data_IF_732323516446
#
_entry.id   IF_732323516446
#
_cell.length_a   1.000
_cell.length_b   1.000
_cell.length_c   1.000
_cell.angle_alpha   90.00
_cell.angle_beta   90.00
_cell.angle_gamma   90.00
#
_symmetry.space_group_name_H-M   'P 1'
#
loop_
_entity.id
_entity.type
_entity.pdbx_description
1 polymer ?
#
# COMPACT_ATOMS: atom_id res chain seq x y z
N UNK A 1 41.47 42.23 -8.42
CA UNK A 1 42.68 41.72 -7.55
C UNK A 1 42.49 42.02 -6.08
N UNK A 2 41.80 41.12 -5.25
CA UNK A 2 42.02 41.29 -3.82
C UNK A 2 42.42 39.84 -3.23
N UNK A 3 42.85 40.10 -2.12
CA UNK A 3 44.17 39.05 -2.00
C UNK A 3 43.17 38.17 -0.78
N UNK A 4 43.37 36.86 -0.34
CA UNK A 4 43.46 36.25 0.68
C UNK A 4 44.46 35.89 1.73
N UNK A 5 44.07 36.65 2.41
CA UNK A 5 45.49 36.52 3.90
C UNK A 5 44.77 35.16 4.57
N UNK A 6 45.64 34.50 5.09
CA UNK A 6 45.80 33.58 5.88
C UNK A 6 46.38 33.56 7.36
N UNK A 7 45.94 32.92 8.63
CA UNK A 7 45.98 33.03 10.11
C UNK A 7 48.05 33.05 10.38
N UNK A 8 48.08 33.20 11.37
CA UNK A 8 48.22 31.84 12.19
C UNK A 8 47.53 32.31 13.71
N UNK A 9 47.60 30.84 14.50
CA UNK A 9 47.14 30.53 15.93
C UNK A 9 47.97 31.06 16.94
N UNK A 10 47.00 31.84 18.19
CA UNK A 10 47.87 31.31 19.38
C UNK A 10 46.66 31.51 20.68
N UNK A 11 46.47 30.32 21.25
CA UNK A 11 45.63 29.98 22.47
C UNK A 11 45.60 30.55 23.57
N UNK A 12 44.61 30.69 24.40
CA UNK A 12 44.75 30.56 25.54
C UNK A 12 43.57 30.90 26.38
N UNK A 13 42.81 29.76 27.21
CA UNK A 13 41.68 29.71 27.81
C UNK A 13 40.18 30.50 27.80
N UNK A 14 39.27 29.63 27.65
CA UNK A 14 37.89 30.27 27.99
C UNK A 14 36.46 29.60 27.92
N UNK A 15 37.05 27.84 27.66
CA UNK A 15 35.48 27.33 27.25
C UNK A 15 35.24 27.18 28.44
N UNK A 16 33.74 27.36 29.06
CA UNK A 16 32.84 27.00 29.25
C UNK A 16 31.99 26.24 28.49
N UNK A 17 32.17 25.48 29.12
CA UNK A 17 31.32 24.04 28.98
C UNK A 17 30.17 23.94 29.72
N UNK A 18 29.31 24.21 28.86
CA UNK A 18 27.54 23.70 29.40
C UNK A 18 27.93 22.29 29.27
N UNK A 19 28.15 21.69 30.48
CA UNK A 19 27.68 20.56 30.74
C UNK A 19 26.60 20.56 31.51
N UNK A 20 25.63 20.76 30.14
CA UNK A 20 23.71 19.99 30.98
C UNK A 20 24.13 18.97 31.54
N UNK A 21 24.05 19.37 33.18
CA UNK A 21 24.30 17.86 33.99
C UNK A 21 22.72 17.60 34.39
N UNK A 22 22.31 16.53 33.28
CA UNK A 22 21.39 16.09 33.14
C UNK A 22 20.92 15.30 34.78
N UNK A 23 21.71 15.53 35.46
CA UNK A 23 21.47 14.66 36.84
C UNK A 23 20.90 16.06 37.94
N UNK A 24 21.60 17.24 38.01
CA UNK A 24 21.26 17.85 38.52
C UNK A 24 19.83 18.40 38.59
N UNK A 25 19.30 18.48 37.56
CA UNK A 25 17.52 18.82 37.37
C UNK A 25 16.51 17.56 37.65
N UNK A 26 17.24 16.39 37.80
CA UNK A 26 16.43 15.14 38.26
C UNK A 26 16.37 15.13 39.64
N UNK A 27 17.75 15.35 40.15
CA UNK A 27 17.96 15.93 41.88
C UNK A 27 16.99 16.85 42.38
N UNK A 28 16.66 18.24 41.43
CA UNK A 28 16.05 19.22 41.74
C UNK A 28 14.32 19.18 41.77
N UNK A 29 14.46 18.27 40.61
CA UNK A 29 12.81 17.67 40.10
C UNK A 29 12.57 16.80 41.53
N UNK A 30 13.18 15.54 41.93
CA UNK A 30 13.09 14.92 42.99
C UNK A 30 13.04 15.57 44.45
N UNK A 31 13.69 16.71 44.45
CA UNK A 31 13.24 17.38 45.99
C UNK A 31 12.18 18.16 45.65
N UNK A 32 11.66 18.64 44.63
CA UNK A 32 10.64 18.83 44.46
C UNK A 32 9.46 18.32 44.44
N UNK A 33 9.66 17.03 44.30
CA UNK A 33 8.51 15.99 44.67
C UNK A 33 8.49 15.48 46.21
N UNK A 34 9.85 15.47 46.80
CA UNK A 34 9.56 15.22 48.16
C UNK A 34 9.29 16.46 49.12
N UNK A 35 8.82 17.45 48.99
CA UNK A 35 8.33 18.89 49.70
C UNK A 35 6.83 18.70 49.66
N UNK A 36 6.02 17.81 48.55
CA UNK A 36 4.65 17.88 48.09
C UNK A 36 4.15 16.41 48.69
N UNK A 37 3.81 16.62 49.84
CA UNK A 37 3.26 15.33 51.20
C UNK A 37 2.01 15.08 49.93
N UNK A 38 2.13 13.91 50.11
CA UNK A 38 0.82 13.23 49.66
C UNK A 38 0.33 13.59 47.91
N UNK A 39 1.17 12.92 47.04
CA UNK A 39 0.03 13.20 45.49
C UNK A 39 -0.26 11.52 45.57
N UNK A 40 -1.85 11.31 45.84
CA UNK A 40 -1.67 10.18 45.28
C UNK A 40 -2.06 9.48 43.64
N UNK A 41 -0.85 8.90 43.39
CA UNK A 41 -0.97 8.48 42.19
C UNK A 41 -2.19 7.94 41.44
N UNK A 42 -2.89 8.55 40.72
CA UNK A 42 -3.97 7.73 40.08
C UNK A 42 -3.36 6.55 39.36
N UNK A 43 -4.41 5.66 39.60
CA UNK A 43 -4.25 4.33 38.77
C UNK A 43 -3.81 4.24 37.19
N UNK A 44 -4.58 4.85 36.70
CA UNK A 44 -4.14 5.42 34.88
C UNK A 44 -3.13 6.14 35.28
N UNK A 45 -2.33 6.84 35.89
CA UNK A 45 -1.19 7.43 35.62
C UNK A 45 -0.27 6.74 35.76
N UNK A 46 -0.06 5.49 37.18
CA UNK A 46 0.45 4.01 37.49
C UNK A 46 0.34 3.36 36.31
N UNK A 47 -0.29 3.06 35.76
CA UNK A 47 -0.68 2.27 34.53
C UNK A 47 -0.12 2.86 33.57
N UNK A 48 0.25 3.82 33.31
CA UNK A 48 0.82 4.70 31.80
C UNK A 48 2.33 4.68 32.25
N UNK A 49 2.88 4.71 33.54
CA UNK A 49 4.19 4.73 33.65
C UNK A 49 4.85 3.48 33.60
N UNK A 50 4.50 2.49 33.91
CA UNK A 50 4.71 1.05 33.90
C UNK A 50 4.56 0.36 32.61
N UNK A 51 3.49 0.54 31.87
CA UNK A 51 2.85 -0.57 30.44
C UNK A 51 3.74 0.78 29.53
N UNK A 52 3.87 1.43 29.31
CA UNK A 52 4.21 2.51 28.09
C UNK A 52 5.75 3.34 28.50
N UNK A 53 6.77 2.39 28.71
CA UNK A 53 8.00 3.00 28.35
C UNK A 53 8.21 4.05 27.28
N UNK A 54 8.50 5.45 28.11
CA UNK A 54 9.02 6.40 26.42
C UNK A 54 10.81 5.88 26.17
N UNK A 55 10.02 5.08 25.37
CA UNK A 55 11.65 4.90 23.90
C UNK A 55 11.11 6.20 23.38
N UNK A 56 11.87 7.50 24.15
CA UNK A 56 12.27 8.18 22.36
C UNK A 56 13.15 7.54 21.48
N UNK A 57 12.43 6.73 21.02
CA UNK A 57 12.95 6.05 19.44
C UNK A 57 12.72 7.75 18.62
N UNK A 58 13.66 7.94 18.17
CA UNK A 58 14.04 9.33 17.29
C UNK A 58 13.02 8.73 16.30
N UNK A 59 11.96 9.52 16.12
CA UNK A 59 10.46 9.26 15.58
C UNK A 59 10.62 9.79 13.65
N UNK A 60 11.62 8.88 13.23
CA UNK A 60 12.15 9.09 12.02
C UNK A 60 12.44 7.65 11.43
N UNK A 61 11.53 7.02 11.60
CA UNK A 61 11.50 5.67 11.33
C UNK A 61 11.95 5.48 9.47
N UNK A 62 11.67 6.49 8.81
CA UNK A 62 11.55 7.34 7.48
C UNK A 62 13.08 7.37 7.29
N UNK A 63 14.30 7.75 8.30
CA UNK A 63 15.26 7.94 7.76
C UNK A 63 15.87 6.52 8.37
N UNK A 64 15.30 5.64 9.22
CA UNK A 64 16.20 4.38 9.62
C UNK A 64 16.03 3.49 8.39
N UNK A 65 14.82 3.23 8.38
CA UNK A 65 14.72 2.29 7.06
C UNK A 65 14.40 2.73 5.57
N UNK A 66 14.47 2.18 4.24
CA UNK A 66 14.22 2.40 2.95
C UNK A 66 12.45 2.72 2.97
N UNK A 67 12.18 3.19 1.72
CA UNK A 67 11.11 3.14 1.55
C UNK A 67 10.63 2.01 0.80
N UNK A 68 9.74 1.38 1.22
CA UNK A 68 9.04 -0.24 0.45
C UNK A 68 8.13 -0.25 -0.38
N UNK A 69 7.23 1.22 -0.60
CA UNK A 69 6.65 1.45 -1.59
C UNK A 69 6.96 0.81 -3.13
N UNK A 70 8.53 1.04 -3.52
CA UNK A 70 8.87 0.50 -5.16
C UNK A 70 8.41 -1.12 -5.23
N UNK A 71 9.10 -1.60 -3.88
CA UNK A 71 8.76 -2.79 -3.82
C UNK A 71 7.50 -3.68 -4.37
N UNK A 72 6.86 -2.60 -3.77
CA UNK A 72 5.13 -3.18 -3.82
C UNK A 72 4.76 -2.83 -4.57
N UNK A 73 5.07 -1.79 -5.90
CA UNK A 73 4.72 -1.33 -6.97
C UNK A 73 5.22 -2.21 -7.58
N UNK A 74 6.43 -3.22 -7.89
CA UNK A 74 7.21 -3.84 -8.83
C UNK A 74 6.07 -4.84 -8.94
N UNK A 75 5.52 -5.62 -7.51
CA UNK A 75 4.73 -6.63 -7.35
C UNK A 75 3.47 -6.29 -8.21
N UNK A 76 2.84 -5.44 -8.41
CA UNK A 76 1.70 -4.89 -8.88
C UNK A 76 2.15 -4.78 -10.72
N UNK A 77 2.72 -4.26 -11.08
CA UNK A 77 3.29 -4.03 -12.35
C UNK A 77 3.40 -4.97 -13.00
N UNK A 78 4.51 -5.84 -12.02
CA UNK A 78 4.64 -7.70 -13.09
C UNK A 78 3.91 -8.32 -12.99
N UNK A 79 2.70 -8.37 -11.82
CA UNK A 79 1.90 -9.24 -11.97
C UNK A 79 0.74 -8.75 -12.74
N UNK A 80 0.37 -7.38 -12.97
CA UNK A 80 -0.75 -6.99 -13.75
C UNK A 80 -0.55 -7.23 -15.45
N UNK A 81 0.52 -6.72 -15.89
CA UNK A 81 0.70 -6.08 -17.09
C UNK A 81 0.56 -7.34 -17.72
N UNK A 82 1.37 -8.34 -17.43
CA UNK A 82 1.00 -9.48 -18.10
C UNK A 82 -0.35 -9.88 -18.65
N UNK A 83 -0.79 -10.31 -17.34
CA UNK A 83 -2.13 -9.92 -17.68
C UNK A 83 -3.56 -9.69 -18.21
N UNK A 84 -3.13 -8.42 -18.16
CA UNK A 84 -3.57 -7.40 -19.07
C UNK A 84 -3.45 -7.40 -20.65
N UNK A 85 -2.41 -7.90 -20.88
CA UNK A 85 -1.59 -8.28 -22.47
C UNK A 85 -2.95 -9.50 -22.68
N UNK A 86 -2.63 -10.45 -21.70
CA UNK A 86 -3.51 -11.48 -21.55
C UNK A 86 -5.19 -11.52 -21.99
N UNK A 87 -5.46 -10.71 -21.31
CA UNK A 87 -6.98 -10.60 -21.12
C UNK A 87 -7.41 -9.74 -22.60
N UNK A 88 -6.29 -8.90 -23.27
CA UNK A 88 -6.48 -8.24 -24.37
C UNK A 88 -5.91 -9.12 -26.25
N UNK A 89 -5.57 -10.34 -25.42
CA UNK A 89 -5.29 -11.31 -26.18
C UNK A 89 -4.39 -11.07 -27.13
N UNK A 90 -3.38 -10.16 -26.84
CA UNK A 90 -2.29 -9.60 -27.62
C UNK A 90 -1.24 -11.02 -27.80
N UNK A 91 -0.54 -11.52 -29.31
CA UNK A 91 0.16 -12.31 -29.59
C UNK A 91 -0.83 -13.96 -29.54
N UNK A 92 -1.99 -13.78 -29.29
CA UNK A 92 -2.66 -15.21 -29.09
C UNK A 92 -2.35 -15.67 -27.85
N UNK A 93 -2.59 -14.76 -27.14
CA UNK A 93 -2.46 -15.04 -25.39
C UNK A 93 -3.82 -15.23 -25.03
N UNK A 94 -4.30 -15.83 -23.60
CA UNK A 94 -5.23 -16.16 -23.32
C UNK A 94 -5.36 -17.07 -22.05
N UNK A 95 -6.05 -17.55 -21.74
CA UNK A 95 -6.47 -18.84 -20.55
C UNK A 95 -6.31 -17.90 -19.04
N UNK A 96 -7.18 -16.61 -19.06
CA UNK A 96 -7.43 -16.38 -18.17
C UNK A 96 -5.47 -15.34 -17.05
N UNK A 97 -4.86 -15.78 -18.19
CA UNK A 97 -3.18 -15.91 -17.62
C UNK A 97 -2.68 -16.76 -16.66
N UNK A 98 -2.87 -18.05 -16.95
CA UNK A 98 -2.78 -18.80 -16.39
C UNK A 98 -1.02 -19.41 -16.25
N UNK A 99 -0.55 -18.95 -17.45
CA UNK A 99 1.10 -19.31 -17.88
C UNK A 99 1.36 -18.31 -16.59
N UNK A 100 1.32 -17.57 -15.98
CA UNK A 100 1.50 -16.09 -15.38
C UNK A 100 1.45 -16.56 -13.80
N UNK A 101 0.71 -17.63 -13.20
CA UNK A 101 0.49 -18.22 -11.83
C UNK A 101 2.11 -17.83 -11.05
N UNK A 102 3.46 -18.20 -11.71
CA UNK A 102 4.31 -17.83 -10.90
C UNK A 102 4.59 -16.42 -10.29
N UNK A 103 3.89 -15.45 -11.50
CA UNK A 103 4.33 -14.21 -11.00
C UNK A 103 3.15 -13.40 -10.12
N UNK A 104 1.89 -14.10 -10.01
CA UNK A 104 1.01 -14.18 -9.19
C UNK A 104 1.33 -13.95 -7.75
N UNK A 105 1.79 -15.34 -7.52
CA UNK A 105 2.39 -16.37 -5.95
C UNK A 105 3.79 -14.92 -5.83
N UNK A 106 4.57 -15.00 -6.83
CA UNK A 106 6.19 -13.87 -6.45
C UNK A 106 5.88 -12.58 -6.24
N UNK A 107 5.44 -12.20 -7.49
CA UNK A 107 5.29 -10.52 -7.55
C UNK A 107 4.28 -10.09 -7.03
N UNK A 108 2.92 -10.63 -7.81
CA UNK A 108 1.60 -9.74 -7.08
C UNK A 108 0.98 -10.30 -5.44
N UNK A 109 1.73 -11.16 -5.39
CA UNK A 109 1.40 -11.92 -3.85
C UNK A 109 2.39 -11.57 -2.93
N UNK A 110 3.91 -12.30 -2.72
CA UNK A 110 4.38 -11.95 -2.00
C UNK A 110 5.29 -10.41 -2.03
N UNK A 111 5.62 -9.87 -3.08
CA UNK A 111 6.21 -9.12 -3.31
C UNK A 111 5.22 -7.54 -2.50
N UNK A 112 3.86 -7.52 -2.84
CA UNK A 112 3.41 -6.85 -2.58
C UNK A 112 2.80 -6.52 -1.37
N UNK A 113 2.32 -7.80 -0.38
CA UNK A 113 2.26 -8.37 0.53
C UNK A 113 3.08 -8.30 1.42
N UNK A 114 4.58 -8.01 1.24
CA UNK A 114 6.38 -7.78 2.02
C UNK A 114 5.89 -6.60 1.95
N UNK A 115 5.56 -5.54 0.52
CA UNK A 115 5.68 -4.21 0.65
C UNK A 115 4.84 -3.53 1.82
N UNK A 116 3.95 -4.22 1.80
CA UNK A 116 2.56 -3.78 2.57
C UNK A 116 2.79 -4.09 4.06
N UNK A 117 3.14 -5.13 4.27
CA UNK A 117 3.59 -4.98 5.79
C UNK A 117 5.06 -4.14 6.31
N UNK A 118 5.93 -4.27 5.44
CA UNK A 118 6.36 -2.87 5.52
C UNK A 118 6.18 -1.87 5.43
N UNK A 119 4.92 -1.17 5.15
CA UNK A 119 4.17 0.10 5.48
C UNK A 119 3.53 0.02 6.55
N UNK A 120 3.28 -0.78 7.21
CA UNK A 120 2.79 -0.41 8.61
C UNK A 120 4.02 -0.11 9.83
N UNK A 121 5.01 -0.89 8.89
CA UNK A 121 7.00 -0.75 9.96
C UNK A 121 6.95 0.73 9.82
N UNK A 122 6.39 1.54 8.90
CA UNK A 122 7.11 2.80 8.51
C UNK A 122 5.63 3.36 8.98
N UNK A 123 4.39 3.20 9.75
CA UNK A 123 3.27 3.48 9.90
C UNK A 123 2.32 4.45 8.88
N UNK A 124 2.50 4.21 7.94
CA UNK A 124 2.12 4.35 6.74
C UNK A 124 0.23 3.99 6.18
N UNK A 125 -0.41 3.76 7.29
CA UNK A 125 -2.10 2.80 6.80
C UNK A 125 -2.21 2.71 5.93
N UNK A 126 -2.58 3.67 4.73
CA UNK A 126 -3.40 3.57 3.48
C UNK A 126 -2.56 2.20 2.83
N UNK A 127 -1.34 3.01 2.51
CA UNK A 127 -0.51 1.95 1.25
C UNK A 127 -0.77 0.27 2.10
N UNK A 128 -0.03 0.05 3.33
CA UNK A 128 -0.41 -0.77 4.01
C UNK A 128 -1.20 -1.86 3.50
N UNK A 129 -2.44 -1.04 3.51
CA UNK A 129 -3.95 -1.83 3.36
C UNK A 129 -4.27 -2.19 1.82
N UNK A 130 -3.77 -1.40 1.07
CA UNK A 130 -3.64 -1.25 -0.06
C UNK A 130 -2.85 -2.52 -1.01
N UNK A 131 -1.67 -2.53 -0.32
CA UNK A 131 -0.74 -3.51 -0.88
C UNK A 131 -0.86 -5.22 -0.42
N UNK A 132 -1.02 -4.99 0.91
CA UNK A 132 -1.50 -6.77 1.67
C UNK A 132 -3.51 -6.99 0.97
N UNK A 133 -3.89 -6.30 0.72
CA UNK A 133 -5.29 -6.77 0.12
C UNK A 133 -5.42 -7.13 -1.52
N UNK A 134 -4.76 -6.41 -2.16
CA UNK A 134 -4.14 -6.83 -3.94
C UNK A 134 -3.38 -7.74 -3.41
N UNK A 135 -2.20 -7.73 -2.82
CA UNK A 135 -1.46 -9.25 -2.72
C UNK A 135 -2.11 -10.41 -2.24
N UNK A 136 -2.98 -10.34 -1.39
CA UNK A 136 -4.36 -11.20 -1.00
C UNK A 136 -5.02 -11.52 -2.66
N UNK A 137 -5.66 -10.55 -3.37
CA UNK A 137 -6.15 -10.79 -5.10
C UNK A 137 -5.19 -11.89 -5.37
N UNK A 138 -3.90 -11.37 -6.18
CA UNK A 138 -2.78 -12.76 -6.54
C UNK A 138 -2.76 -13.60 -5.83
N UNK A 139 -2.57 -13.89 -4.94
CA UNK A 139 -2.26 -14.94 -4.06
C UNK A 139 -3.92 -16.05 -4.59
N UNK A 140 -4.85 -15.56 -4.39
CA UNK A 140 -6.52 -16.00 -4.34
C UNK A 140 -6.65 -16.30 -5.99
N UNK A 141 -5.76 -15.37 -6.49
CA UNK A 141 -6.15 -15.84 -8.32
C UNK A 141 -4.90 -16.72 -8.70
N UNK A 142 -4.08 -17.08 -8.38
CA UNK A 142 -2.89 -17.80 -8.39
C UNK A 142 -3.57 -19.27 -7.89
N UNK A 143 -4.08 -19.25 -6.79
CA UNK A 143 -4.31 -20.32 -5.91
C UNK A 143 -6.07 -20.88 -7.25
N UNK A 144 -6.28 -19.93 -7.38
CA UNK A 144 -7.66 -20.81 -8.18
C UNK A 144 -6.94 -21.47 -9.24
N UNK A 145 -6.12 -20.96 -10.16
CA UNK A 145 -5.60 -21.02 -11.45
C UNK A 145 -4.44 -22.34 -11.43
N UNK A 146 -4.26 -22.52 -10.14
CA UNK A 146 -3.24 -23.78 -9.90
C UNK A 146 -4.19 -24.88 -9.45
N UNK A 147 -3.58 -25.91 -10.31
CA UNK A 147 -4.33 -27.51 -10.38
C UNK A 147 -4.45 -28.26 -9.00
N UNK A 148 -3.15 -28.13 -8.25
CA UNK A 148 -3.19 -28.58 -7.22
C UNK A 148 -4.00 -28.09 -5.95
N UNK A 149 -4.88 -26.84 -5.77
CA UNK A 149 -5.72 -26.24 -5.14
C UNK A 149 -6.75 -26.70 -5.23
N UNK A 150 -7.04 -27.21 -6.45
CA UNK A 150 -8.07 -28.20 -7.34
C UNK A 150 -9.64 -27.08 -6.69
N UNK A 151 -9.71 -25.66 -7.43
CA UNK A 151 -10.61 -24.32 -7.27
C UNK A 151 -11.58 -25.28 -7.95
N UNK A 152 -11.35 -25.16 -9.10
CA UNK A 152 -12.18 -25.27 -10.31
C UNK A 152 -12.42 -26.91 -10.59
N UNK A 153 -11.77 -28.00 -10.26
CA UNK A 153 -12.26 -29.15 -10.18
C UNK A 153 -13.43 -29.50 -9.14
N UNK A 154 -13.39 -28.79 -8.12
CA UNK A 154 -15.32 -29.25 -7.96
C UNK A 154 -16.49 -29.02 -8.84
N UNK A 155 -15.91 -28.19 -9.85
CA UNK A 155 -17.22 -27.62 -10.95
C UNK A 155 -17.35 -28.88 -12.13
N UNK A 156 -16.30 -29.28 -12.51
CA UNK A 156 -15.64 -30.85 -13.22
C UNK A 156 -14.95 -31.77 -12.71
N UNK A 157 -15.54 -33.21 -11.90
CA UNK A 157 -14.91 -33.79 -11.74
C UNK A 157 -14.16 -34.61 -12.50
N UNK A 158 -14.58 -34.86 -13.64
CA UNK A 158 -14.25 -35.96 -14.52
C UNK A 158 -13.01 -35.10 -15.65
N UNK A 159 -13.26 -33.50 -15.55
CA UNK A 159 -12.58 -32.78 -16.50
C UNK A 159 -12.11 -31.44 -15.84
N UNK A 160 -11.01 -31.66 -14.74
CA UNK A 160 -11.01 -30.47 -14.00
C UNK A 160 -11.22 -29.08 -15.12
N UNK A 161 -10.11 -29.10 -16.17
CA UNK A 161 -10.02 -28.11 -16.89
C UNK A 161 -11.15 -27.44 -17.21
N UNK A 162 -12.17 -28.34 -17.81
CA UNK A 162 -13.17 -27.76 -18.27
C UNK A 162 -14.01 -26.97 -17.24
N UNK A 163 -13.60 -26.97 -15.99
CA UNK A 163 -14.27 -26.04 -14.73
C UNK A 163 -13.98 -25.06 -14.62
N UNK A 164 -12.91 -24.67 -15.68
CA UNK A 164 -12.64 -22.56 -15.89
C UNK A 164 -13.79 -22.33 -16.61
N UNK A 165 -14.48 -23.30 -17.19
CA UNK A 165 -15.45 -22.44 -18.35
C UNK A 165 -17.13 -23.05 -17.66
N UNK A 166 -16.83 -24.17 -16.58
CA UNK A 166 -17.91 -23.54 -15.73
C UNK A 166 -19.24 -22.64 -15.96
N UNK A 167 -20.61 -22.55 -15.85
CA UNK A 167 -21.08 -21.80 -15.97
C UNK A 167 -21.19 -21.02 -13.80
N UNK A 168 -21.28 -21.72 -13.56
CA UNK A 168 -21.98 -22.08 -11.94
C UNK A 168 -20.09 -21.20 -11.21
N UNK A 169 -19.15 -22.29 -12.02
CA UNK A 169 -17.70 -21.36 -11.47
C UNK A 169 -17.80 -19.55 -11.91
N UNK A 170 -17.59 -19.44 -13.07
CA UNK A 170 -17.61 -18.42 -13.45
C UNK A 170 -18.51 -17.36 -12.93
N UNK A 171 -20.12 -17.74 -12.52
CA UNK A 171 -20.59 -16.92 -12.15
C UNK A 171 -20.42 -16.89 -10.20
N UNK A 172 -19.61 -17.65 -9.67
CA UNK A 172 -18.94 -17.66 -8.46
C UNK A 172 -18.00 -16.71 -8.16
N UNK A 173 -17.13 -16.80 -9.12
CA UNK A 173 -15.82 -16.15 -9.09
C UNK A 173 -16.13 -14.77 -9.96
N UNK A 174 -17.44 -14.18 -10.66
CA UNK A 174 -17.69 -13.25 -10.88
C UNK A 174 -17.63 -12.16 -9.46
N UNK A 175 -18.55 -12.80 -8.49
CA UNK A 175 -19.13 -12.03 -7.52
C UNK A 175 -17.44 -11.84 -6.89
N UNK A 176 -16.33 -12.81 -6.58
CA UNK A 176 -15.16 -11.98 -6.09
C UNK A 176 -14.91 -10.91 -6.36
N UNK A 177 -14.77 -10.94 -7.85
CA UNK A 177 -14.29 -9.55 -8.85
C UNK A 177 -15.25 -8.18 -8.41
N UNK A 178 -16.55 -8.86 -8.56
CA UNK A 178 -17.48 -7.54 -7.89
C UNK A 178 -17.33 -6.88 -6.31
N UNK A 179 -16.58 -7.55 -5.65
CA UNK A 179 -16.37 -7.10 -4.13
C UNK A 179 -14.81 -6.35 -4.22
N UNK A 180 -14.26 -7.23 -5.07
CA UNK A 180 -12.75 -6.29 -5.85
C UNK A 180 -12.94 -4.69 -5.84
N UNK A 181 -14.41 -4.77 -7.13
CA UNK A 181 -14.54 -3.92 -7.48
C UNK A 181 -15.04 -2.78 -6.61
N UNK A 182 -15.63 -3.27 -5.42
CA UNK A 182 -16.46 -2.36 -4.60
C UNK A 182 -14.64 -1.96 -3.37
N UNK A 183 -14.30 -2.49 -3.51
CA UNK A 183 -13.01 -2.66 -2.17
C UNK A 183 -12.03 -1.35 -3.31
N UNK A 184 -11.91 -1.32 -4.65
CA UNK A 184 -11.20 -0.65 -5.34
C UNK A 184 -11.99 1.10 -5.23
N UNK A 185 -13.24 1.33 -5.56
CA UNK A 185 -14.26 2.16 -5.18
C UNK A 185 -13.77 2.59 -3.16
N UNK A 186 -13.71 1.97 -2.81
CA UNK A 186 -13.60 2.75 -1.55
C UNK A 186 -12.04 3.43 -1.94
N UNK A 187 -11.40 2.62 -1.95
CA UNK A 187 -10.04 3.23 -2.28
C UNK A 187 -9.76 4.30 -3.27
N UNK A 188 -10.79 3.73 -4.21
CA UNK A 188 -10.31 5.65 -5.10
C UNK A 188 -11.16 6.86 -3.99
N UNK A 189 -11.97 6.76 -3.20
CA UNK A 189 -12.79 7.66 -2.56
C UNK A 189 -11.51 8.09 -1.23
N UNK A 190 -10.58 7.00 -0.77
CA UNK A 190 -9.60 7.58 0.10
C UNK A 190 -8.33 7.70 -0.56
N UNK A 191 -8.04 7.86 -2.06
CA UNK A 191 -7.12 7.87 -2.65
C UNK A 191 -6.92 9.80 -3.29
N UNK A 192 -8.07 10.13 -3.50
CA UNK A 192 -8.31 11.63 -3.59
C UNK A 192 -7.52 12.84 -2.51
N UNK A 193 -7.41 12.20 -1.90
CA UNK A 193 -6.43 12.95 -0.22
C UNK A 193 -4.52 12.44 -0.68
N UNK A 194 -4.14 11.56 -1.05
CA UNK A 194 -3.15 11.13 -1.35
C UNK A 194 -2.03 10.92 -1.70
N UNK A 195 -2.37 11.14 -3.57
CA UNK A 195 -1.73 10.87 -4.73
C UNK A 195 -2.13 10.32 -5.70
N UNK A 196 -2.05 11.57 -6.92
CA UNK A 196 -2.86 11.13 -8.26
C UNK A 196 -2.59 9.93 -8.55
N UNK A 197 -1.42 9.42 -8.83
CA UNK A 197 -1.43 8.36 -9.37
C UNK A 197 -1.90 6.89 -8.61
N UNK A 198 -2.22 6.88 -7.09
CA UNK A 198 -3.07 5.97 -6.35
C UNK A 198 -4.37 5.98 -7.09
N UNK A 199 -5.06 7.70 -7.12
CA UNK A 199 -6.23 7.70 -7.32
C UNK A 199 -6.69 7.16 -9.65
N UNK A 200 -5.80 7.57 -10.01
CA UNK A 200 -5.86 7.18 -11.46
C UNK A 200 -5.68 6.27 -11.73
N UNK A 201 -4.77 4.90 -10.69
CA UNK A 201 -4.89 3.63 -10.66
C UNK A 201 -6.24 3.01 -10.28
N UNK A 202 -6.96 3.33 -9.08
CA UNK A 202 -8.18 3.10 -8.44
C UNK A 202 -9.45 3.09 -9.80
N UNK A 203 -8.88 4.43 -10.19
CA UNK A 203 -10.38 5.24 -10.97
C UNK A 203 -10.30 3.98 -12.35
N UNK A 204 -9.25 3.53 -12.69
CA UNK A 204 -9.08 2.40 -13.83
C UNK A 204 -9.20 1.07 -13.46
N UNK A 205 -8.89 0.35 -12.02
CA UNK A 205 -9.21 -0.87 -11.37
C UNK A 205 -10.56 -0.67 -11.00
N UNK A 206 -11.13 -0.18 -10.55
CA UNK A 206 -12.60 -0.06 -10.35
C UNK A 206 -13.67 -0.83 -11.46
N UNK A 207 -13.68 0.09 -12.48
CA UNK A 207 -14.65 -0.54 -13.28
C UNK A 207 -13.73 -1.45 -14.24
N UNK A 208 -12.79 -1.56 -14.42
CA UNK A 208 -11.79 -2.62 -14.77
C UNK A 208 -12.39 -4.37 -14.38
N UNK A 209 -12.66 -4.33 -12.65
CA UNK A 209 -13.31 -5.37 -11.91
C UNK A 209 -14.54 -5.50 -12.51
N UNK A 210 -15.31 -4.45 -12.46
CA UNK A 210 -16.71 -4.61 -12.55
C UNK A 210 -17.10 -5.13 -13.90
N UNK A 211 -15.92 -4.72 -14.84
CA UNK A 211 -15.70 -5.61 -16.91
C UNK A 211 -15.73 -7.02 -16.51
N UNK A 212 -14.40 -7.18 -15.42
CA UNK A 212 -14.08 -8.64 -15.73
C UNK A 212 -15.77 -9.75 -14.89
N UNK A 213 -16.32 -9.16 -13.87
CA UNK A 213 -17.10 -10.01 -13.50
C UNK A 213 -18.39 -9.88 -14.11
N UNK A 214 -18.68 -8.54 -15.28
CA UNK A 214 -19.54 -8.79 -15.35
C UNK A 214 -19.67 -9.77 -17.28
N UNK A 215 -18.44 -9.83 -17.79
CA UNK A 215 -17.67 -10.66 -18.49
C UNK A 215 -18.15 -12.02 -18.00
N UNK A 216 -17.49 -12.71 -17.13
CA UNK A 216 -17.90 -14.03 -16.38
C UNK A 216 -19.42 -14.21 -16.33
N UNK A 217 -20.60 -13.19 -15.77
CA UNK A 217 -21.70 -13.58 -16.11
C UNK A 217 -22.07 -13.54 -17.61
N UNK A 218 -21.28 -12.91 -18.01
CA UNK A 218 -21.88 -13.24 -19.88
C UNK A 218 -21.45 -14.46 -20.40
N UNK A 219 -19.94 -15.12 -19.75
CA UNK A 219 -19.96 -15.99 -20.16
C UNK A 219 -20.49 -17.10 -19.57
N UNK A 220 -21.03 -17.11 -18.11
CA UNK A 220 -22.01 -17.76 -17.93
C UNK A 220 -23.45 -18.11 -18.28
N UNK A 221 -23.58 -17.44 -19.51
CA UNK A 221 -25.08 -16.94 -19.99
C UNK A 221 -24.85 -17.80 -21.18
N UNK A 222 -23.74 -18.04 -21.53
CA UNK A 222 -23.55 -18.29 -22.99
C UNK A 222 -23.08 -16.84 -23.98
N UNK A 223 -23.02 -15.85 -23.16
CA UNK A 223 -23.11 -14.91 -24.60
C UNK A 223 -21.45 -14.35 -24.39
N UNK A 224 -21.20 -15.37 -25.50
CA UNK A 224 -19.94 -15.35 -25.73
C UNK A 224 -19.28 -13.69 -26.33
N UNK A 225 -19.89 -13.28 -27.12
CA UNK A 225 -19.37 -11.96 -28.03
C UNK A 225 -18.76 -10.85 -26.63
N UNK A 226 -20.23 -10.81 -26.11
CA UNK A 226 -20.55 -10.14 -24.76
C UNK A 226 -19.56 -10.42 -23.85
N UNK A 227 -19.28 -11.37 -23.18
CA UNK A 227 -18.24 -11.69 -22.80
C UNK A 227 -16.77 -11.32 -22.68
N UNK A 228 -16.50 -11.36 -24.53
CA UNK A 228 -15.25 -11.44 -24.89
C UNK A 228 -15.10 -9.88 -24.81
N UNK A 229 -16.11 -8.98 -25.23
CA UNK A 229 -16.17 -7.60 -25.36
C UNK A 229 -15.90 -6.97 -24.04
N UNK A 230 -16.48 -7.11 -22.59
CA UNK A 230 -16.02 -6.94 -21.22
C UNK A 230 -14.64 -7.26 -21.17
N UNK A 231 -13.81 -8.53 -20.83
CA UNK A 231 -12.68 -9.12 -20.94
C UNK A 231 -12.13 -8.62 -21.49
N UNK A 232 -11.98 -7.94 -22.64
CA UNK A 232 -10.96 -6.84 -23.56
C UNK A 232 -11.39 -5.43 -22.72
N UNK A 233 -12.62 -4.91 -22.76
CA UNK A 233 -12.46 -3.46 -21.67
C UNK A 233 -11.43 -3.40 -20.64
N UNK A 234 -11.92 -4.84 -19.59
CA UNK A 234 -11.47 -5.32 -18.57
C UNK A 234 -9.97 -4.78 -18.71
N UNK A 235 -9.34 -6.15 -19.61
CA UNK A 235 -7.53 -5.65 -19.78
C UNK A 235 -7.44 -4.65 -20.35
N UNK A 236 -8.20 -3.40 -21.32
CA UNK A 236 -7.34 -2.56 -21.62
C UNK A 236 -7.38 -1.18 -20.15
N UNK A 237 -8.22 -1.21 -19.37
CA UNK A 237 -8.36 -0.67 -17.91
C UNK A 237 -7.34 -1.19 -17.26
N UNK A 238 -7.15 -2.40 -17.11
CA UNK A 238 -5.72 -2.75 -16.31
C UNK A 238 -4.54 -2.48 -17.04
N UNK A 239 -4.62 -2.87 -18.23
CA UNK A 239 -3.46 -2.38 -18.90
C UNK A 239 -2.88 -0.70 -19.04
N UNK A 240 -3.75 0.20 -18.72
CA UNK A 240 -4.13 1.66 -18.26
C UNK A 240 -3.72 1.63 -17.17
N UNK A 241 -4.18 1.19 -16.00
CA UNK A 241 -3.55 0.88 -14.93
C UNK A 241 -2.51 0.56 -14.47
N UNK A 242 -1.70 -0.28 -15.38
CA UNK A 242 -0.20 -0.80 -15.53
C UNK A 242 0.49 0.46 -16.18
N UNK A 243 0.80 1.36 -17.03
CA UNK A 243 1.48 2.25 -17.65
C UNK A 243 1.27 3.40 -16.08
N UNK A 244 0.10 3.66 -15.60
CA UNK A 244 0.46 4.54 -14.37
C UNK A 244 1.36 3.91 -13.81
N UNK A 245 1.20 2.66 -12.83
CA UNK A 245 1.82 1.97 -12.34
C UNK A 245 3.41 1.96 -12.65
N UNK A 246 4.21 1.89 -13.78
CA UNK A 246 5.17 1.86 -14.38
C UNK A 246 5.80 2.85 -14.21
N UNK A 247 4.96 4.17 -14.72
CA UNK A 247 5.44 6.04 -14.20
C UNK A 247 5.19 6.10 -12.99
N UNK A 248 4.77 5.28 -11.76
CA UNK A 248 4.89 5.52 -10.68
C UNK A 248 6.42 4.77 -10.18
N UNK A 249 6.35 3.48 -10.43
CA UNK A 249 7.71 2.69 -10.36
C UNK A 249 8.71 3.36 -10.39
N UNK A 250 8.81 4.11 -12.23
CA UNK A 250 10.49 4.58 -12.32
C UNK A 250 10.40 6.43 -11.48
N UNK A 251 8.87 7.11 -10.66
CA UNK A 251 9.71 7.78 -9.73
C UNK A 251 10.02 7.37 -8.78
N UNK A 252 9.58 5.82 -8.20
CA UNK A 252 10.06 5.98 -7.03
C UNK A 252 11.11 5.46 -6.76
N UNK A 253 12.20 4.71 -8.14
CA UNK A 253 13.06 4.40 -8.40
C UNK A 253 13.97 5.46 -7.96
N UNK A 254 13.83 6.66 -9.09
CA UNK A 254 14.45 7.56 -9.49
C UNK A 254 14.82 8.23 -8.31
N UNK A 255 13.77 8.67 -7.61
CA UNK A 255 13.98 9.16 -6.01
C UNK A 255 14.30 8.24 -4.79
N UNK A 256 14.82 7.29 -5.17
CA UNK A 256 15.37 6.08 -4.01
C UNK A 256 17.06 6.56 -4.95
N UNK A 257 17.47 6.59 -5.64
CA UNK A 257 19.08 6.91 -6.01
C UNK A 257 19.29 8.28 -6.27
N UNK A 258 18.54 9.51 -5.29
CA UNK A 258 18.75 10.50 -5.64
C UNK A 258 18.95 10.80 -7.33
N UNK A 259 18.42 10.41 -8.05
CA UNK A 259 18.39 10.93 -9.43
C UNK A 259 17.87 12.36 -9.69
N UNK A 260 19.00 13.41 -10.34
CA UNK A 260 18.11 14.58 -10.59
C UNK A 260 17.68 15.15 -11.02
N UNK A 261 16.68 14.06 -12.10
CA UNK A 261 15.16 14.29 -12.65
C UNK A 261 14.06 14.30 -11.98
N UNK A 262 13.37 15.33 -11.17
CA UNK A 262 12.08 15.36 -10.74
C UNK A 262 10.99 15.26 -11.90
N UNK A 263 10.03 14.46 -11.62
CA UNK A 263 9.09 13.53 -12.68
C UNK A 263 8.49 14.17 -11.58
N UNK A 264 6.95 14.12 -12.30
CA UNK A 264 5.61 15.28 -11.80
C UNK A 264 4.54 14.04 -11.21
N UNK A 265 4.62 14.04 -10.22
CA UNK A 265 3.37 13.28 -9.24
C UNK A 265 2.28 13.44 -8.59
N UNK A 266 1.85 15.11 -9.15
CA UNK A 266 0.63 16.03 -8.94
C UNK A 266 0.30 15.43 -7.24
N UNK A 267 0.63 16.60 -6.65
CA UNK A 267 0.08 16.52 -5.12
C UNK A 267 -1.62 16.75 -5.26
N UNK A 268 -2.70 16.45 -4.84
CA UNK A 268 -4.40 16.37 -4.36
C UNK A 268 -4.55 16.71 -3.35
N UNK A 269 -3.38 16.92 -2.35
CA UNK A 269 -3.63 17.39 -0.92
C UNK A 269 -4.07 18.61 -0.72
N UNK A 270 -3.43 19.29 -1.42
CA UNK A 270 -4.52 20.74 -1.81
C UNK A 270 -6.12 20.78 -2.23
N UNK A 271 -6.60 19.69 -2.52
CA UNK A 271 -7.72 19.80 -3.91
C UNK A 271 -8.62 19.48 -2.35
N UNK A 272 -8.22 19.08 -1.12
CA UNK A 272 -9.65 18.02 0.15
C UNK A 272 -8.93 18.34 1.31
N UNK A 273 -9.03 19.55 1.89
CA UNK A 273 -8.16 19.78 3.26
C UNK A 273 -8.82 18.84 4.18
N UNK A 274 -7.17 18.47 4.78
CA UNK A 274 -7.94 17.56 5.79
C UNK A 274 -8.63 17.50 7.00
N UNK A 275 -8.78 16.48 7.81
CA UNK A 275 -9.91 16.98 8.94
C UNK A 275 -9.93 17.76 10.09
N UNK A 276 -8.24 17.41 10.23
CA UNK A 276 -7.43 18.20 10.97
C UNK A 276 -7.08 19.83 10.54
N UNK A 277 -7.19 20.27 9.07
CA UNK A 277 -7.26 21.37 8.92
C UNK A 277 -8.41 22.44 8.24
N UNK A 278 -9.38 21.60 8.28
CA UNK A 278 -11.00 22.36 8.59
C UNK A 278 -11.64 23.06 9.80
N UNK A 279 -10.42 22.91 10.73
CA UNK A 279 -11.18 23.51 12.04
C UNK A 279 -12.21 22.55 12.47
N UNK A 280 -13.24 21.51 11.71
CA UNK A 280 -14.09 20.69 12.21
C UNK A 280 -13.79 20.01 13.28
N UNK A 281 -14.81 19.74 14.85
CA UNK A 281 -14.32 18.60 15.44
C UNK A 281 -14.07 17.41 14.98
N UNK A 282 -12.93 17.09 15.63
CA UNK A 282 -12.39 15.52 15.30
C UNK A 282 -13.18 14.72 15.57
N UNK A 283 -13.70 14.19 14.96
CA UNK A 283 -14.57 13.02 14.97
C UNK A 283 -13.30 11.72 15.54
N UNK A 284 -13.75 11.50 16.74
CA UNK A 284 -12.94 10.53 17.73
C UNK A 284 -13.86 9.31 17.67
N UNK A 285 -13.51 8.74 16.90
CA UNK A 285 -14.21 7.53 16.72
C UNK A 285 -14.01 6.53 17.81
N UNK A 286 -14.45 6.66 19.05
CA UNK A 286 -14.23 5.94 20.04
C UNK A 286 -14.32 4.35 20.01
N UNK A 287 -13.32 3.93 19.60
CA UNK A 287 -12.90 2.21 19.27
C UNK A 287 -13.21 1.79 20.73
N UNK A 288 -14.95 1.80 21.12
CA UNK A 288 -14.64 0.55 22.77
C UNK A 288 -13.74 -0.65 22.50
N UNK A 289 -13.17 -0.34 23.63
CA UNK A 289 -12.22 -1.89 23.87
C UNK A 289 -13.57 -2.44 24.07
N UNK A 290 -13.61 -3.95 23.55
CA UNK A 290 -14.36 -5.09 23.89
C UNK A 290 -13.39 -5.94 24.21
#
# INVERSE_FOLDING_TARGET
MAEIVTEPSSGTNGKSTYQMDEHADSEAALRRVETAGNLSISPELFEKLYLSPKNEVSNNLRTTFGNPSPLAVVGFILSLTPLSCALLGWRGSGGLGAAENGAYYFFGGLLMFTGGLLEFVLGNTFPFVVFCSYGAYWFTLGATLTPYYNAYGAYSPNDPSAGLTDPVFLSTFAFFLLWMGVLSFIYLIASLRTNILFFLIFLTLCPMYCCLAAGDWQAAQGNTEAALTLQHAGGAMAFMSCLIGWYDFLVLVLLAVDFPLNLPVGDLSHIIKGAGQTGGRRLRVKISRV
#
